data_IF_605162301769
#
_entry.id   IF_605162301769
#
_cell.length_a   1.000
_cell.length_b   1.000
_cell.length_c   1.000
_cell.angle_alpha   90.00
_cell.angle_beta   90.00
_cell.angle_gamma   90.00
#
_symmetry.space_group_name_H-M   'P 1'
#
loop_
_entity.id
_entity.type
_entity.pdbx_description
1 polymer ?
#
# COMPACT_ATOMS: atom_id res chain seq x y z
N UNK A 1 33.68 25.45 -6.52
CA UNK A 1 32.51 26.51 -6.23
C UNK A 1 31.75 25.11 -6.28
N UNK A 2 30.90 24.22 -4.81
CA UNK A 2 30.19 23.32 -4.95
C UNK A 2 28.91 24.40 -4.58
N UNK A 3 27.97 23.92 -5.74
CA UNK A 3 26.34 24.51 -5.37
C UNK A 3 26.27 23.69 -3.71
N UNK A 4 25.10 24.80 -2.97
CA UNK A 4 24.72 24.65 -2.26
C UNK A 4 23.74 23.19 -1.59
N UNK A 5 23.66 22.32 -1.82
CA UNK A 5 22.78 21.85 -1.51
C UNK A 5 21.38 22.21 -0.59
N UNK A 6 20.76 22.14 -1.70
CA UNK A 6 18.87 22.69 -1.67
C UNK A 6 18.73 21.59 -0.53
N UNK A 7 18.32 22.04 0.78
CA UNK A 7 17.93 21.41 2.08
C UNK A 7 16.77 21.12 1.55
N UNK A 8 15.70 19.80 1.22
CA UNK A 8 14.85 19.29 1.23
C UNK A 8 13.64 20.03 2.31
N UNK A 9 12.67 20.86 1.78
CA UNK A 9 11.66 22.12 2.99
C UNK A 9 10.26 20.78 2.50
N UNK A 10 9.95 20.50 3.96
CA UNK A 10 8.75 19.22 3.25
C UNK A 10 7.65 20.69 3.69
N UNK A 11 6.91 20.58 2.42
CA UNK A 11 5.58 20.89 1.97
C UNK A 11 4.20 20.36 2.50
N UNK A 12 2.99 20.61 2.92
CA UNK A 12 1.93 19.93 2.80
C UNK A 12 1.61 19.46 1.53
N UNK A 13 1.69 19.91 0.42
CA UNK A 13 1.98 19.69 -1.10
C UNK A 13 2.71 17.96 -1.02
N UNK A 14 3.55 18.10 -0.75
CA UNK A 14 3.69 16.45 -0.87
C UNK A 14 2.86 15.39 0.00
N UNK A 15 2.60 15.49 0.62
CA UNK A 15 0.88 14.54 1.20
C UNK A 15 0.22 14.79 0.21
N UNK A 16 0.02 15.16 -0.86
CA UNK A 16 -0.46 14.78 -2.09
C UNK A 16 -1.26 13.36 -2.77
N UNK A 17 0.42 12.34 -2.41
CA UNK A 17 0.03 11.33 -3.26
C UNK A 17 -0.98 10.01 -2.52
N UNK A 18 -0.44 10.33 -0.86
CA UNK A 18 -0.90 10.00 0.42
C UNK A 18 -2.52 10.28 0.39
N UNK A 19 -2.70 11.28 0.51
CA UNK A 19 -3.99 12.40 0.50
C UNK A 19 -4.70 11.66 -0.64
N UNK A 20 -4.72 11.39 -1.84
CA UNK A 20 -4.98 10.69 -3.06
C UNK A 20 -5.36 9.47 -3.26
N UNK A 21 -4.37 8.62 -2.22
CA UNK A 21 -4.64 7.12 -2.02
C UNK A 21 -5.64 7.12 -0.83
N UNK A 22 -5.65 7.42 0.12
CA UNK A 22 -6.35 7.48 1.28
C UNK A 22 -8.14 7.58 0.99
N UNK A 23 -8.01 9.09 -0.37
CA UNK A 23 -9.60 9.82 -0.82
C UNK A 23 -9.97 8.34 -1.51
N UNK A 24 -9.12 7.78 -2.21
CA UNK A 24 -9.66 6.95 -3.26
C UNK A 24 -9.94 5.63 -2.41
N UNK A 25 -8.97 5.04 -1.83
CA UNK A 25 -9.56 4.05 -1.00
C UNK A 25 -11.04 4.41 0.45
N UNK A 26 -11.24 5.38 0.71
CA UNK A 26 -12.93 5.79 1.04
C UNK A 26 -13.90 5.90 0.04
N UNK A 27 -13.72 6.23 -1.34
CA UNK A 27 -14.07 6.35 -1.73
C UNK A 27 -14.82 4.61 -2.43
N UNK A 28 -13.88 3.80 -2.91
CA UNK A 28 -14.02 2.65 -3.13
C UNK A 28 -14.43 1.74 -2.41
N UNK A 29 -14.01 2.05 -1.15
CA UNK A 29 -14.40 1.08 0.23
C UNK A 29 -16.08 1.13 0.86
N UNK A 30 -16.06 2.18 0.52
CA UNK A 30 -17.40 3.02 1.33
C UNK A 30 -18.59 1.99 0.58
N UNK A 31 -18.53 1.95 -0.15
CA UNK A 31 -20.44 1.23 -0.77
C UNK A 31 -19.98 -0.20 -0.21
N UNK A 32 -18.78 -0.77 -0.18
CA UNK A 32 -19.18 -2.58 0.32
C UNK A 32 -19.25 -2.36 1.95
N UNK A 33 -18.46 -1.19 2.49
CA UNK A 33 -18.66 -1.59 3.69
C UNK A 33 -19.75 -1.04 4.14
N UNK A 34 -20.56 -0.34 3.94
CA UNK A 34 -22.11 0.37 3.60
C UNK A 34 -22.87 -1.15 4.25
N UNK A 35 -22.41 -2.09 3.28
CA UNK A 35 -23.70 -2.92 2.37
C UNK A 35 -23.11 -4.33 3.45
N UNK A 36 -22.05 -3.97 4.04
CA UNK A 36 -21.70 -5.18 4.92
C UNK A 36 -21.43 -6.86 3.96
N UNK A 37 -20.85 -6.53 3.19
CA UNK A 37 -20.23 -7.77 2.12
C UNK A 37 -19.29 -8.37 2.89
N UNK A 38 -19.60 -9.62 3.04
CA UNK A 38 -18.51 -10.47 4.02
C UNK A 38 -17.93 -11.17 2.57
N UNK A 39 -16.81 -10.60 2.44
CA UNK A 39 -15.85 -10.71 2.21
C UNK A 39 -15.02 -12.02 2.86
N UNK A 40 -15.00 -13.29 1.77
CA UNK A 40 -14.28 -14.43 2.45
C UNK A 40 -12.68 -14.22 2.73
N UNK A 41 -12.14 -14.10 4.23
CA UNK A 41 -10.99 -13.96 4.43
C UNK A 41 -10.14 -15.28 4.37
N UNK A 42 -9.04 -14.93 3.30
CA UNK A 42 -7.70 -15.47 2.65
C UNK A 42 -6.15 -15.77 3.38
N UNK A 43 -6.44 -14.72 4.43
CA UNK A 43 -5.04 -14.47 5.15
C UNK A 43 -5.38 -14.37 6.71
N UNK A 44 -5.28 -15.45 7.26
CA UNK A 44 -4.94 -15.13 9.47
C UNK A 44 -6.13 -15.47 9.52
N UNK A 45 -5.92 -15.00 11.01
CA UNK A 45 -7.03 -15.86 11.68
C UNK A 45 -7.43 -15.07 13.03
N UNK A 46 -8.47 -15.50 13.52
CA UNK A 46 -9.41 -14.33 14.45
C UNK A 46 -9.18 -14.46 15.97
N UNK A 47 -7.91 -15.27 16.23
CA UNK A 47 -7.22 -15.51 17.61
C UNK A 47 -6.47 -14.78 17.69
N UNK A 48 -5.43 -14.34 18.56
CA UNK A 48 -4.07 -13.98 19.05
C UNK A 48 -2.73 -14.70 18.29
N UNK A 49 -3.00 -15.84 18.89
CA UNK A 49 -2.17 -16.88 18.30
C UNK A 49 -1.72 -16.90 16.97
N UNK A 50 -3.33 -17.41 16.18
CA UNK A 50 -3.04 -17.61 14.84
C UNK A 50 -2.59 -16.69 14.26
N UNK A 51 -3.25 -15.08 14.59
CA UNK A 51 -3.00 -13.64 13.83
C UNK A 51 -1.68 -13.49 14.23
N UNK A 52 -0.89 -13.78 15.17
CA UNK A 52 0.51 -13.66 15.24
C UNK A 52 1.44 -14.49 14.00
N UNK A 53 1.01 -15.60 14.17
CA UNK A 53 1.83 -16.78 13.25
C UNK A 53 1.73 -16.23 11.70
N UNK A 54 0.17 -15.67 11.39
CA UNK A 54 0.41 -15.04 10.01
C UNK A 54 1.29 -13.53 10.16
N UNK A 55 0.94 -12.97 11.03
CA UNK A 55 1.34 -11.77 10.73
C UNK A 55 3.14 -12.54 10.55
N UNK A 56 4.09 -13.11 11.25
CA UNK A 56 5.25 -13.63 11.12
C UNK A 56 5.63 -14.18 10.15
N UNK A 57 4.36 -15.14 9.81
CA UNK A 57 4.84 -15.70 8.01
C UNK A 57 5.10 -14.62 7.40
N UNK A 58 3.90 -13.49 6.72
CA UNK A 58 3.98 -12.25 6.38
C UNK A 58 5.29 -11.32 6.19
N UNK A 59 5.67 -11.12 7.46
CA UNK A 59 7.03 -10.46 7.63
C UNK A 59 8.03 -11.31 7.12
N UNK A 60 8.29 -12.36 7.38
CA UNK A 60 9.51 -13.55 6.71
C UNK A 60 9.24 -13.70 5.43
N UNK A 61 8.12 -13.34 4.44
CA UNK A 61 7.82 -13.09 3.30
C UNK A 61 8.59 -12.28 2.50
N UNK A 62 8.08 -11.21 3.23
CA UNK A 62 8.74 -9.54 2.90
C UNK A 62 10.13 -9.36 3.20
N UNK A 63 10.53 -10.35 4.13
CA UNK A 63 12.03 -9.82 4.04
C UNK A 63 12.82 -10.82 3.54
N UNK A 64 12.35 -12.24 2.86
CA UNK A 64 12.80 -13.08 2.12
C UNK A 64 12.88 -12.47 0.48
N UNK A 65 11.54 -11.96 0.33
CA UNK A 65 11.55 -10.92 -0.82
C UNK A 65 12.55 -10.24 -1.07
N UNK A 66 12.59 -9.35 0.17
CA UNK A 66 13.45 -8.24 -0.28
C UNK A 66 14.98 -8.43 0.07
N UNK A 67 15.50 -10.12 0.14
CA UNK A 67 16.86 -10.22 0.43
C UNK A 67 16.65 -11.41 -0.96
N UNK A 68 16.10 -11.68 -1.81
CA UNK A 68 16.11 -12.27 -2.82
C UNK A 68 16.14 -11.03 -4.27
N UNK A 69 15.69 -10.28 -3.76
CA UNK A 69 15.69 -9.03 -4.81
C UNK A 69 17.35 -8.11 -4.56
N UNK A 70 17.92 -8.42 -3.52
CA UNK A 70 19.07 -7.71 -2.90
C UNK A 70 19.88 -8.63 -3.83
N UNK A 71 20.04 -9.88 -3.65
CA UNK A 71 20.98 -10.71 -4.57
C UNK A 71 20.84 -10.88 -6.07
N UNK A 72 19.59 -10.89 -6.73
CA UNK A 72 19.15 -10.14 -8.14
C UNK A 72 20.07 -8.91 -8.43
N UNK A 73 19.87 -7.99 -7.64
CA UNK A 73 20.48 -6.80 -8.14
C UNK A 73 22.47 -6.79 -8.12
N UNK A 74 22.81 -7.39 -6.47
CA UNK A 74 24.03 -7.75 -6.71
C UNK A 74 24.46 -8.33 -7.51
N UNK A 75 24.13 -9.77 -8.15
CA UNK A 75 24.52 -10.34 -9.26
C UNK A 75 24.08 -9.68 -10.54
N UNK A 76 23.54 -8.63 -10.61
CA UNK A 76 23.80 -7.40 -11.76
C UNK A 76 22.98 -8.01 -13.08
N UNK A 77 21.57 -8.83 -12.36
CA UNK A 77 20.61 -9.26 -13.29
C UNK A 77 19.08 -7.92 -13.00
N UNK A 78 19.77 -7.06 -13.04
CA UNK A 78 18.56 -5.64 -13.18
C UNK A 78 17.25 -5.58 -14.44
N UNK A 79 17.64 -6.03 -15.10
CA UNK A 79 16.97 -6.27 -16.53
C UNK A 79 15.98 -7.08 -15.81
N UNK A 80 16.46 -8.23 -15.24
CA UNK A 80 15.02 -9.16 -15.19
C UNK A 80 14.15 -9.08 -13.79
N UNK A 81 14.88 -8.68 -12.98
CA UNK A 81 14.38 -7.48 -11.64
C UNK A 81 13.11 -6.59 -12.39
N UNK A 82 13.95 -5.85 -13.34
CA UNK A 82 12.49 -4.84 -13.43
C UNK A 82 11.21 -5.12 -13.89
N UNK A 83 11.60 -6.33 -14.77
CA UNK A 83 10.47 -6.93 -15.83
C UNK A 83 9.63 -8.09 -15.20
N UNK A 84 10.18 -8.70 -13.67
CA UNK A 84 9.34 -9.58 -12.85
C UNK A 84 8.78 -8.54 -12.27
N UNK A 85 8.87 -7.03 -11.82
CA UNK A 85 8.41 -6.38 -10.66
C UNK A 85 7.11 -5.41 -11.86
N UNK A 86 7.35 -5.50 -13.19
CA UNK A 86 6.47 -4.92 -14.35
C UNK A 86 5.64 -6.22 -14.33
N UNK A 87 5.46 -7.30 -14.43
CA UNK A 87 5.03 -8.51 -14.91
C UNK A 87 4.25 -8.48 -13.57
N UNK A 88 4.62 -8.79 -12.27
CA UNK A 88 3.83 -8.79 -11.01
C UNK A 88 2.67 -8.07 -10.61
N UNK A 89 3.23 -6.22 -10.84
CA UNK A 89 2.57 -5.07 -11.10
C UNK A 89 1.25 -5.35 -12.21
N UNK A 90 1.54 -5.93 -13.11
CA UNK A 90 0.12 -6.15 -14.16
C UNK A 90 -0.63 -7.25 -13.45
N UNK A 91 -0.14 -8.34 -13.32
CA UNK A 91 -0.87 -9.35 -12.65
C UNK A 91 -1.77 -9.09 -11.07
N UNK A 92 -1.23 -8.24 -10.42
CA UNK A 92 -1.47 -7.38 -9.17
C UNK A 92 -2.61 -6.57 -9.71
N UNK A 93 -1.99 -5.75 -10.75
CA UNK A 93 -3.49 -4.75 -11.41
C UNK A 93 -5.26 -5.49 -11.89
N UNK A 94 -4.53 -6.58 -12.05
CA UNK A 94 -5.86 -7.71 -12.75
C UNK A 94 -6.90 -8.23 -11.97
N UNK A 95 -5.46 -9.31 -10.92
CA UNK A 95 -5.99 -9.49 -9.57
C UNK A 95 -7.14 -8.80 -8.92
N UNK A 96 -6.75 -7.48 -8.31
CA UNK A 96 -7.54 -6.44 -7.74
C UNK A 96 -8.47 -6.13 -8.15
N UNK A 97 -8.25 -5.90 -9.72
CA UNK A 97 -9.08 -5.40 -10.28
C UNK A 97 -10.52 -6.20 -10.53
N UNK A 98 -10.13 -7.82 -10.79
CA UNK A 98 -11.26 -8.97 -10.60
C UNK A 98 -12.15 -8.74 -9.32
N UNK A 99 -11.04 -8.74 -8.22
CA UNK A 99 -11.71 -8.66 -6.96
C UNK A 99 -12.55 -8.16 -6.57
N UNK A 100 -12.05 -6.60 -7.24
CA UNK A 100 -13.22 -5.41 -6.74
C UNK A 100 -14.06 -5.23 -7.83
N UNK A 101 -14.45 -5.97 -8.72
CA UNK A 101 -15.29 -6.03 -10.07
C UNK A 101 -16.16 -6.64 -9.12
N UNK A 102 -15.65 -8.13 -9.37
CA UNK A 102 -16.84 -8.94 -8.25
C UNK A 102 -17.29 -8.72 -7.26
N UNK A 103 -16.79 -7.78 -6.52
CA UNK A 103 -17.80 -7.26 -5.23
C UNK A 103 -19.34 -6.21 -5.90
N UNK A 104 -19.27 -5.51 -6.94
CA UNK A 104 -19.73 -4.68 -7.55
C UNK A 104 -20.80 -5.88 -8.40
N UNK A 105 -20.68 -6.41 -8.87
CA UNK A 105 -21.34 -7.60 -9.77
C UNK A 105 -22.09 -8.19 -8.78
N UNK A 106 -21.86 -8.69 -7.64
CA UNK A 106 -22.62 -9.33 -6.87
C UNK A 106 -23.46 -8.08 -6.21
N UNK A 107 -23.45 -7.15 -5.51
CA UNK A 107 -23.87 -5.88 -4.99
C UNK A 107 -25.18 -5.66 -6.28
N UNK A 108 -24.55 -5.50 -6.85
CA UNK A 108 -25.59 -5.30 -8.76
C UNK A 108 -27.03 -6.14 -8.80
N UNK A 109 -26.68 -7.37 -7.76
CA UNK A 109 -27.87 -8.80 -7.77
C UNK A 109 -27.59 -9.24 -8.67
N UNK A 110 -26.35 -10.04 -9.83
CA UNK A 110 -26.38 -10.58 -10.27
C UNK A 110 -25.57 -11.98 -9.98
N UNK A 111 -26.65 -13.03 -10.01
CA UNK A 111 -25.94 -14.23 -9.59
C UNK A 111 -24.68 -14.63 -10.11
N UNK A 112 -23.44 -14.87 -9.76
CA UNK A 112 -22.92 -15.79 -10.00
C UNK A 112 -22.93 -17.21 -10.10
N UNK A 113 -23.07 -18.00 -11.02
CA UNK A 113 -22.46 -18.19 -12.20
C UNK A 113 -23.09 -18.01 -13.41
N UNK A 114 -23.53 -17.41 -14.18
CA UNK A 114 -24.12 -17.14 -14.95
C UNK A 114 -23.42 -16.95 -16.26
N UNK A 115 -23.20 -17.75 -17.14
CA UNK A 115 -21.76 -17.32 -18.12
C UNK A 115 -21.39 -16.14 -18.90
N UNK A 116 -22.65 -15.37 -19.01
CA UNK A 116 -22.95 -13.87 -19.59
C UNK A 116 -22.36 -13.09 -18.51
N UNK A 117 -22.74 -13.26 -17.48
CA UNK A 117 -22.60 -12.47 -16.44
C UNK A 117 -20.37 -12.89 -16.17
N UNK A 118 -20.14 -13.87 -16.11
CA UNK A 118 -19.07 -13.91 -16.53
C UNK A 118 -18.20 -13.47 -17.37
N UNK A 119 -18.65 -13.36 -18.56
CA UNK A 119 -17.92 -12.98 -19.61
C UNK A 119 -17.74 -10.91 -19.20
N UNK A 120 -18.82 -10.49 -19.06
CA UNK A 120 -19.04 -9.36 -18.85
C UNK A 120 -18.35 -9.09 -17.50
N UNK A 121 -17.93 -9.66 -16.59
CA UNK A 121 -16.99 -9.51 -15.33
C UNK A 121 -15.85 -9.47 -15.92
N UNK A 122 -15.48 -10.90 -16.66
CA UNK A 122 -13.86 -10.56 -17.00
C UNK A 122 -13.25 -9.45 -17.65
N UNK A 123 -14.08 -9.16 -18.65
CA UNK A 123 -14.21 -7.97 -19.73
C UNK A 123 -13.77 -6.53 -19.17
N UNK A 124 -14.80 -6.35 -18.08
CA UNK A 124 -14.65 -5.12 -17.13
C UNK A 124 -13.16 -5.40 -16.44
N UNK A 125 -12.89 -6.48 -15.66
CA UNK A 125 -11.82 -6.25 -15.02
C UNK A 125 -10.13 -6.00 -15.62
N UNK A 126 -10.40 -6.64 -16.87
CA UNK A 126 -9.25 -6.38 -18.11
C UNK A 126 -9.35 -5.19 -19.00
N UNK A 127 -10.20 -4.33 -19.21
CA UNK A 127 -10.49 -3.37 -18.97
C UNK A 127 -9.98 -1.99 -18.00
N UNK A 128 -10.27 -2.34 -16.71
CA UNK A 128 -10.01 -1.93 -15.38
C UNK A 128 -8.47 -1.59 -14.99
N UNK A 129 -8.06 -2.43 -15.31
CA UNK A 129 -6.48 -3.39 -15.15
C UNK A 129 -5.68 -2.84 -16.31
N UNK A 130 -5.84 -2.76 -17.37
CA UNK A 130 -5.39 -1.97 -18.48
C UNK A 130 -5.48 -0.77 -18.38
N UNK A 131 -6.79 0.15 -18.02
CA UNK A 131 -6.63 1.66 -17.55
C UNK A 131 -5.65 2.21 -16.66
N UNK A 132 -5.95 1.62 -15.64
CA UNK A 132 -4.70 1.56 -14.60
C UNK A 132 -3.22 1.13 -14.57
N UNK A 133 -3.23 0.08 -15.80
CA UNK A 133 -1.70 -0.11 -15.71
C UNK A 133 -1.00 1.09 -16.91
N UNK A 134 -2.04 1.56 -17.56
CA UNK A 134 -1.44 2.34 -18.41
C UNK A 134 -1.21 3.53 -17.67
N UNK A 135 -2.01 4.11 -16.60
CA UNK A 135 -1.91 4.86 -15.75
C UNK A 135 -0.41 5.06 -15.16
N UNK A 136 -0.12 3.42 -14.51
CA UNK A 136 1.06 3.63 -13.81
C UNK A 136 2.48 3.24 -14.49
N UNK A 137 2.43 2.92 -15.96
CA UNK A 137 3.11 2.65 -17.15
C UNK A 137 3.39 4.19 -17.78
N UNK A 138 2.47 4.83 -17.66
CA UNK A 138 2.30 6.38 -18.49
C UNK A 138 3.50 7.11 -18.73
N UNK A 139 3.66 8.25 -19.78
CA UNK A 139 4.76 8.73 -19.35
C UNK A 139 4.70 10.12 -18.39
N UNK A 140 3.07 10.62 -18.20
CA UNK A 140 3.10 11.63 -17.69
C UNK A 140 3.07 11.67 -16.23
N UNK A 141 3.66 12.06 -15.11
CA UNK A 141 4.12 11.74 -14.05
C UNK A 141 2.79 12.21 -12.65
N UNK A 142 2.17 13.18 -13.43
CA UNK A 142 1.05 13.46 -12.97
C UNK A 142 -0.28 12.37 -12.87
N UNK A 143 -0.15 11.98 -13.75
CA UNK A 143 -0.89 10.46 -14.20
C UNK A 143 -1.02 9.12 -13.64
N UNK A 144 0.78 9.24 -13.24
CA UNK A 144 1.52 8.11 -12.93
C UNK A 144 1.10 7.95 -10.90
N UNK A 145 1.17 9.04 -10.80
CA UNK A 145 0.54 9.39 -9.52
C UNK A 145 -0.97 8.88 -8.90
N UNK A 146 -1.34 9.03 -9.96
CA UNK A 146 -3.33 8.98 -9.81
C UNK A 146 -3.07 7.38 -9.93
N UNK A 147 -2.64 7.21 -11.03
CA UNK A 147 -2.59 5.40 -11.48
C UNK A 147 -1.70 4.48 -10.23
N UNK A 148 -1.04 4.85 -9.96
CA UNK A 148 -0.15 4.17 -8.43
C UNK A 148 -1.04 4.35 -7.39
N UNK A 149 -1.41 5.52 -6.94
CA UNK A 149 -2.70 6.06 -5.93
C UNK A 149 -3.73 4.62 -6.24
N UNK A 150 -4.63 4.56 -7.12
CA UNK A 150 -5.34 3.76 -7.55
C UNK A 150 -4.98 2.66 -7.35
N UNK A 151 -4.25 2.09 -8.13
CA UNK A 151 -3.24 0.59 -7.23
C UNK A 151 -3.51 0.14 -6.25
N UNK A 152 -2.25 1.21 -5.36
CA UNK A 152 -2.13 1.30 -3.70
C UNK A 152 -3.72 1.08 -3.23
N UNK A 153 -4.48 2.04 -3.51
CA UNK A 153 -5.94 1.68 -2.45
C UNK A 153 -6.32 0.64 -2.90
N UNK A 154 -6.08 0.47 -4.33
CA UNK A 154 -7.42 -1.06 -4.52
C UNK A 154 -6.33 -1.96 -4.05
N UNK A 155 -5.04 -2.22 -3.97
CA UNK A 155 -4.71 -3.43 -3.40
C UNK A 155 -4.66 -3.10 -1.71
N UNK A 156 -4.64 -2.37 -1.29
CA UNK A 156 -4.74 -1.90 -0.03
C UNK A 156 -6.40 -2.33 0.90
N UNK A 157 -7.32 -1.74 -0.55
CA UNK A 157 -8.64 -2.57 0.02
C UNK A 157 -8.91 -3.83 -0.24
N UNK A 158 -8.30 -4.55 -1.04
CA UNK A 158 -8.28 -6.29 -1.16
C UNK A 158 -7.91 -6.40 0.05
N UNK A 159 -6.85 -6.39 0.68
CA UNK A 159 -5.65 -6.77 1.53
C UNK A 159 -6.19 -6.20 3.40
N UNK A 160 -7.20 -5.55 2.92
CA UNK A 160 -7.40 -4.85 4.36
C UNK A 160 -9.18 -5.55 4.70
N UNK A 161 -9.82 -6.00 3.67
CA UNK A 161 -10.71 -6.58 3.00
C UNK A 161 -10.52 -8.27 3.77
N UNK A 162 -9.41 -8.71 3.09
CA UNK A 162 -9.05 -10.24 3.04
C UNK A 162 -8.53 -10.98 3.94
N UNK A 163 -7.62 -10.00 5.09
CA UNK A 163 -6.76 -9.89 6.17
C UNK A 163 -7.86 -10.17 7.08
N UNK A 164 -8.05 -10.69 8.14
CA UNK A 164 -8.98 -10.14 9.41
C UNK A 164 -7.99 -9.59 10.24
N UNK A 165 -9.38 -8.32 10.90
CA UNK A 165 -8.83 -7.26 11.71
C UNK A 165 -7.68 -7.26 12.48
N UNK A 166 -7.91 -8.06 13.51
CA UNK A 166 -6.64 -8.57 13.72
C UNK A 166 -5.60 -8.50 13.57
N UNK A 167 -5.38 -9.44 12.19
CA UNK A 167 -4.25 -10.01 11.78
C UNK A 167 -3.17 -8.80 11.33
N UNK A 168 -4.64 -7.61 10.28
CA UNK A 168 -4.07 -6.36 9.98
C UNK A 168 -3.27 -5.54 11.11
N UNK A 169 -3.99 -5.69 12.24
CA UNK A 169 -3.65 -4.55 13.56
C UNK A 169 -2.11 -5.13 13.68
N UNK A 170 -1.76 -6.63 14.50
CA UNK A 170 -0.48 -7.21 14.43
C UNK A 170 0.07 -7.10 13.22
N UNK A 171 0.05 -7.06 12.15
CA UNK A 171 0.87 -7.01 11.24
C UNK A 171 1.75 -5.34 10.90
N UNK A 172 0.80 -4.85 10.90
CA UNK A 172 0.83 -2.95 10.96
C UNK A 172 1.78 -2.94 12.03
N UNK A 173 1.72 -3.75 13.65
CA UNK A 173 2.70 -3.34 14.65
C UNK A 173 4.05 -3.69 14.50
N UNK A 174 3.67 -5.39 13.63
CA UNK A 174 5.25 -5.99 13.55
C UNK A 174 6.16 -5.36 12.76
N UNK A 175 5.26 -4.70 11.34
CA UNK A 175 6.13 -3.64 9.76
C UNK A 175 6.43 -2.90 10.65
N UNK A 176 6.15 -1.73 12.02
CA UNK A 176 6.79 -0.88 12.76
C UNK A 176 8.08 -0.97 13.18
N UNK A 177 8.17 -2.85 14.11
CA UNK A 177 9.55 -2.89 14.63
C UNK A 177 10.25 -3.05 13.36
N UNK A 178 9.84 -4.38 12.70
CA UNK A 178 10.57 -4.59 11.31
C UNK A 178 11.07 -3.19 10.76
N UNK A 179 10.65 -2.48 9.99
CA UNK A 179 11.22 -1.16 9.44
C UNK A 179 11.93 -0.47 10.67
N UNK A 180 11.48 0.15 12.09
CA UNK A 180 12.72 0.40 13.00
C UNK A 180 13.55 -0.50 13.21
N UNK A 181 13.78 -1.74 13.89
CA UNK A 181 15.04 -2.58 13.59
C UNK A 181 15.87 -2.63 12.25
N UNK A 182 15.21 -2.61 11.05
CA UNK A 182 15.86 -2.39 9.70
C UNK A 182 16.41 -1.00 9.58
N UNK A 183 16.00 0.25 10.07
CA UNK A 183 16.81 1.28 10.03
C UNK A 183 17.91 1.57 10.65
N UNK A 184 17.80 1.29 12.06
CA UNK A 184 19.13 1.34 13.41
C UNK A 184 19.95 0.28 13.17
N UNK A 185 19.59 -1.02 12.54
CA UNK A 185 20.70 -2.04 12.95
C UNK A 185 20.91 -2.85 11.28
N UNK A 186 20.17 -2.95 10.31
CA UNK A 186 20.07 -3.46 9.59
C UNK A 186 20.94 -2.88 8.15
N UNK A 187 21.42 -4.08 7.68
CA UNK A 187 22.32 -4.08 6.06
C UNK A 187 22.34 -2.99 5.12
N UNK A 188 20.82 -2.37 5.16
CA UNK A 188 20.43 -1.49 4.36
C UNK A 188 21.13 0.09 4.15
N UNK A 189 21.77 0.74 5.59
CA UNK A 189 22.42 1.53 5.00
C UNK A 189 23.44 1.30 4.08
N UNK A 190 24.08 0.37 3.93
CA UNK A 190 24.70 -0.27 2.92
C UNK A 190 24.56 -0.03 1.19
N UNK A 191 22.93 -0.39 1.32
CA UNK A 191 22.37 0.17 -0.09
C UNK A 191 21.97 1.58 -0.61
N UNK A 192 21.33 1.80 0.66
CA UNK A 192 21.54 3.07 0.20
C UNK A 192 22.40 3.90 -0.55
N UNK A 193 23.94 3.73 -0.45
CA UNK A 193 24.83 4.21 -1.06
C UNK A 193 25.27 3.68 -2.18
N UNK A 194 24.70 2.69 -3.12
CA UNK A 194 25.06 1.86 -3.97
C UNK A 194 24.62 1.51 -5.36
N UNK A 195 23.34 1.56 -5.49
CA UNK A 195 22.74 1.25 -6.61
C UNK A 195 21.26 2.16 -7.04
N UNK A 196 21.39 2.49 -8.39
CA UNK A 196 20.46 3.09 -9.07
C UNK A 196 19.07 2.37 -8.65
N UNK A 197 18.22 2.33 -7.48
CA UNK A 197 17.15 1.87 -6.78
C UNK A 197 15.96 2.59 -7.59
N UNK A 198 15.90 3.59 -8.13
CA UNK A 198 15.09 4.89 -8.56
C UNK A 198 14.80 4.36 -9.96
N UNK A 199 15.19 3.11 -10.16
CA UNK A 199 14.76 2.66 -12.30
C UNK A 199 13.83 1.77 -11.35
N UNK A 200 12.84 1.36 -10.57
CA UNK A 200 11.73 0.26 -10.59
C UNK A 200 10.63 0.70 -10.65
N UNK A 201 10.17 0.49 -12.23
CA UNK A 201 8.97 0.75 -12.51
C UNK A 201 7.55 0.40 -12.08
N UNK A 202 6.59 1.66 -11.34
CA UNK A 202 5.94 1.37 -10.74
C UNK A 202 5.97 0.98 -8.66
N UNK A 203 7.50 0.33 -8.60
CA UNK A 203 7.12 0.16 -7.32
C UNK A 203 8.33 1.28 -6.39
N UNK A 204 8.69 2.14 -7.09
CA UNK A 204 8.58 3.31 -6.59
C UNK A 204 8.90 4.46 -7.46
N UNK A 205 8.06 5.82 -7.09
CA UNK A 205 7.74 6.79 -7.54
C UNK A 205 7.93 7.85 -7.00
N UNK A 206 8.83 9.28 -8.08
CA UNK A 206 9.02 10.22 -7.46
C UNK A 206 8.38 11.24 -7.89
N UNK A 207 7.22 11.52 -6.64
CA UNK A 207 6.99 13.33 -6.75
C UNK A 207 7.40 14.53 -6.30
N UNK A 208 7.59 15.41 -7.29
CA UNK A 208 8.59 16.59 -6.58
C UNK A 208 9.78 16.22 -6.27
N UNK A 209 10.56 16.30 -5.04
CA UNK A 209 11.70 15.84 -5.12
C UNK A 209 11.74 13.95 -4.21
N UNK A 210 10.51 13.96 -3.63
CA UNK A 210 10.49 12.85 -2.94
C UNK A 210 10.01 11.35 -3.66
N UNK A 211 11.20 10.13 -3.59
CA UNK A 211 10.99 8.83 -3.79
C UNK A 211 9.64 8.37 -2.85
N UNK A 212 8.81 8.46 -3.16
CA UNK A 212 7.54 7.41 -2.34
C UNK A 212 7.32 6.06 -3.05
N UNK A 213 7.32 4.87 -2.12
CA UNK A 213 7.44 4.00 -2.22
C UNK A 213 5.87 3.11 -2.28
N UNK A 214 5.15 2.46 -3.58
CA UNK A 214 4.08 2.30 -3.62
C UNK A 214 3.64 1.00 -2.35
N UNK A 215 4.84 0.41 -1.96
CA UNK A 215 4.40 -0.15 -0.60
C UNK A 215 3.77 0.64 0.86
N UNK A 216 4.37 1.70 0.61
CA UNK A 216 3.81 2.36 1.95
C UNK A 216 2.53 2.83 2.00
N UNK A 217 1.91 3.12 0.52
CA UNK A 217 0.51 3.45 0.43
C UNK A 217 -0.15 2.40 0.28
N UNK A 218 -0.12 1.27 -0.02
CA UNK A 218 -0.46 -0.23 0.27
C UNK A 218 -1.12 -0.14 1.68
N UNK A 219 -0.08 0.07 2.58
CA UNK A 219 -0.33 -0.42 3.84
C UNK A 219 -1.44 0.58 5.01
N UNK A 220 -0.53 2.01 4.30
CA UNK A 220 -2.11 3.26 4.66
C UNK A 220 -3.55 2.43 3.87
N UNK A 221 -3.43 2.14 2.78
CA UNK A 221 -4.62 2.28 2.17
C UNK A 221 -5.31 0.74 2.94
N UNK A 222 -4.31 -0.03 3.23
CA UNK A 222 -4.57 -1.23 4.40
C UNK A 222 -5.08 -0.66 5.60
N UNK A 223 -4.42 -0.35 6.45
CA UNK A 223 -4.67 -0.11 7.65
C UNK A 223 -6.21 0.99 7.83
N UNK A 224 -6.38 2.12 6.15
CA UNK A 224 -7.80 2.40 6.62
C UNK A 224 -8.99 1.82 6.03
N UNK A 225 -8.58 0.77 5.41
CA UNK A 225 -9.93 -0.35 4.75
C UNK A 225 -10.35 -1.03 6.01
N UNK A 226 -9.14 -1.55 6.37
CA UNK A 226 -9.56 -1.98 8.39
C UNK A 226 -10.54 -1.14 9.15
N UNK A 227 -9.97 0.09 9.08
CA UNK A 227 -10.51 0.96 9.52
C UNK A 227 -11.91 1.38 9.22
N UNK A 228 -12.55 1.62 8.19
CA UNK A 228 -13.31 1.30 7.23
C UNK A 228 -15.05 0.11 7.84
N UNK A 229 -14.13 -0.78 7.73
CA UNK A 229 -14.99 -2.10 7.20
C UNK A 229 -15.03 -2.94 8.40
N UNK A 230 -14.32 -2.57 9.30
CA UNK A 230 -14.73 -2.97 10.89
C UNK A 230 -15.06 -2.23 12.18
N UNK A 231 -14.75 -0.82 11.98
CA UNK A 231 -15.03 0.06 12.81
C UNK A 231 -15.63 1.12 12.60
N UNK A 232 -16.03 1.35 10.86
CA UNK A 232 -16.77 2.53 10.50
C UNK A 232 -16.10 3.42 10.01
N UNK A 233 -16.90 4.54 9.65
CA UNK A 233 -16.16 5.81 8.93
C UNK A 233 -15.51 7.02 10.04
N UNK A 234 -15.94 6.62 11.06
CA UNK A 234 -15.41 7.77 11.92
C UNK A 234 -13.65 7.34 12.13
N UNK A 235 -13.34 5.94 12.29
CA UNK A 235 -12.18 5.25 12.69
C UNK A 235 -11.73 5.55 11.20
N UNK A 236 -12.37 5.42 10.38
CA UNK A 236 -11.71 6.01 8.84
C UNK A 236 -11.12 7.00 8.94
N UNK A 237 -11.67 8.05 8.93
CA UNK A 237 -10.92 9.19 9.13
C UNK A 237 -10.12 9.75 10.05
N UNK A 238 -10.17 9.17 11.25
CA UNK A 238 -9.41 9.77 12.22
C UNK A 238 -8.15 8.37 12.11
N UNK A 239 -8.10 7.25 11.29
CA UNK A 239 -6.79 6.82 11.05
C UNK A 239 -6.63 7.43 9.87
N UNK A 240 -6.93 8.27 8.67
CA UNK A 240 -6.53 8.87 8.03
C UNK A 240 -6.11 10.26 8.36
N UNK A 241 -6.08 10.72 9.67
CA UNK A 241 -5.89 12.25 9.85
C UNK A 241 -4.36 11.76 10.50
N UNK A 242 -4.34 10.37 11.55
CA UNK A 242 -3.90 9.95 11.75
C UNK A 242 -2.42 9.43 11.29
N UNK A 243 -2.23 8.90 9.87
CA UNK A 243 -1.50 8.60 8.93
C UNK A 243 -1.05 10.13 8.24
N UNK A 244 -1.86 10.44 8.13
CA UNK A 244 -1.73 11.95 7.60
C UNK A 244 -0.44 12.65 8.17
N UNK A 245 -0.79 12.72 9.09
CA UNK A 245 -0.07 13.08 10.75
C UNK A 245 1.41 12.86 10.76
N UNK A 246 1.09 11.31 11.21
CA UNK A 246 2.43 10.39 11.14
C UNK A 246 3.18 10.76 9.24
N UNK A 247 2.67 10.74 8.60
CA UNK A 247 3.63 10.61 7.27
C UNK A 247 4.58 12.52 6.99
N UNK A 248 3.60 13.52 7.74
CA UNK A 248 4.17 14.51 7.74
C UNK A 248 5.01 14.97 8.52
N UNK A 249 5.26 14.41 10.00
CA UNK A 249 6.52 14.34 10.54
C UNK A 249 7.40 13.67 9.98
N UNK A 250 7.26 12.48 9.67
CA UNK A 250 8.13 11.54 8.80
C UNK A 250 9.22 12.57 7.25
N UNK A 251 8.58 13.31 7.13
CA UNK A 251 9.15 13.95 5.90
C UNK A 251 10.04 15.04 6.87
N UNK A 252 9.49 15.72 7.92
CA UNK A 252 10.19 16.50 8.86
C UNK A 252 10.85 16.07 9.18
N UNK A 253 10.93 14.64 9.76
CA UNK A 253 12.28 14.07 10.35
C UNK A 253 13.54 14.04 9.26
N UNK A 254 12.68 13.54 7.89
CA UNK A 254 13.79 13.10 6.79
C UNK A 254 14.56 14.54 6.36
N UNK A 255 14.04 15.62 6.63
CA UNK A 255 14.64 17.27 6.36
C UNK A 255 15.70 17.14 7.28
N UNK A 256 15.77 16.08 8.43
CA UNK A 256 17.17 16.10 9.28
C UNK A 256 17.91 15.41 9.22
N UNK A 257 17.26 14.11 8.58
CA UNK A 257 17.96 12.52 8.77
C UNK A 257 18.19 12.30 7.04
N UNK A 258 19.52 11.77 6.57
CA UNK A 258 19.51 11.03 5.11
C UNK A 258 18.84 10.47 5.10
N UNK A 259 18.25 9.38 5.80
CA UNK A 259 16.98 8.42 5.85
C UNK A 259 16.63 8.41 7.09
N UNK A 260 14.87 8.27 6.69
CA UNK A 260 14.07 8.13 7.95
C UNK A 260 13.14 7.22 7.70
N UNK A 261 12.44 6.48 8.39
CA UNK A 261 11.41 5.31 8.42
C UNK A 261 10.35 5.98 8.18
N UNK A 262 9.14 6.49 7.29
CA UNK A 262 8.45 6.95 7.34
C UNK A 262 7.20 6.36 7.60
N UNK A 263 6.87 5.35 7.43
CA UNK A 263 6.15 3.84 7.95
C UNK A 263 5.40 3.56 9.17
N UNK A 264 6.97 3.79 9.67
CA UNK A 264 6.35 3.39 11.25
C UNK A 264 5.76 4.27 11.96
N UNK A 265 5.88 5.62 11.47
CA UNK A 265 5.48 6.89 12.69
C UNK A 265 3.84 6.40 12.43
N UNK A 266 3.59 6.68 10.61
CA UNK A 266 2.50 6.81 9.85
C UNK A 266 1.42 5.64 10.08
N UNK A 267 1.96 4.55 10.66
CA UNK A 267 0.81 3.14 11.01
C UNK A 267 0.66 3.03 12.52
N UNK A 268 1.63 3.81 13.13
CA UNK A 268 1.68 4.21 14.85
C UNK A 268 0.58 5.29 15.35
N UNK A 269 0.19 6.46 14.39
CA UNK A 269 -0.44 7.59 14.91
C UNK A 269 -1.56 6.96 14.21
N UNK A 270 -1.91 6.32 12.61
CA UNK A 270 -3.21 5.52 12.71
C UNK A 270 -3.32 4.87 13.16
N UNK A 271 -2.82 3.68 13.99
CA UNK A 271 -3.49 2.55 15.07
C UNK A 271 -4.36 3.68 15.68
N UNK A 272 -3.42 4.37 16.48
CA UNK A 272 -3.94 5.13 17.51
C UNK A 272 -4.75 6.24 17.27
N UNK A 273 -5.11 6.47 16.03
CA UNK A 273 -6.76 7.18 15.70
C UNK A 273 -7.95 6.04 15.62
N UNK A 274 -7.38 4.83 14.99
CA UNK A 274 -8.44 4.24 15.19
C UNK A 274 -8.72 3.80 16.58
N UNK A 275 -8.03 3.68 17.53
CA UNK A 275 -8.03 3.10 18.85
C UNK A 275 -9.21 4.55 19.49
N UNK A 276 -8.49 6.10 19.13
CA UNK A 276 -9.57 6.72 20.07
C UNK A 276 -11.01 7.02 19.13
N UNK A 277 -11.14 6.40 17.80
CA UNK A 277 -12.45 6.53 17.30
C UNK A 277 -12.90 5.54 18.11
N UNK A 278 -12.69 4.37 18.26
CA UNK A 278 -13.29 3.41 19.16
C UNK A 278 -13.97 3.92 20.47
N UNK A 279 -13.29 4.61 20.99
CA UNK A 279 -13.64 5.06 22.43
C UNK A 279 -14.42 6.14 22.74
N UNK A 280 -14.88 6.61 21.45
CA UNK A 280 -15.62 7.64 21.30
C UNK A 280 -17.23 7.60 20.74
#
# INVERSE_FOLDING_TARGET
MAQPEERFKPTIAHLYPVILSLAITGALGYLPASQNVVVQQIIGGDTVPTASVSALYFVLTLAGSATVMLLLVRKGKMSFLQRAVKTALVFVCFAVALWYSSILFSLAGNPLPDPSATIVLLTVSIAVAAAVGLLVFGRNKNLQVLGVGLLSAMTGLFLGASIPWLTALILAGALVLYDTLAVFRGPIGALAKSVEVRDLPGAVFTYKELSIGMGDMVFYSLLATTALWNFGALAFFSAAVGILAGTFLGFKALARYEMFPGLPFSLLLGLAGIGLAILL
#
